data_IF_250725413947
#
_entry.id   IF_250725413947
#
_cell.length_a   1.000
_cell.length_b   1.000
_cell.length_c   1.000
_cell.angle_alpha   90.00
_cell.angle_beta   90.00
_cell.angle_gamma   90.00
#
_symmetry.space_group_name_H-M   'P 1'
#
loop_
_entity.id
_entity.type
_entity.pdbx_description
1 polymer ?
#
# COMPACT_ATOMS: atom_id res chain seq x y z
N UNK A 1 -12.08 -24.93 2.41
CA UNK A 1 -11.63 -23.89 3.39
C UNK A 1 -11.91 -22.87 3.21
N UNK A 2 -12.37 -21.99 4.53
CA UNK A 2 -12.30 -20.94 3.90
C UNK A 2 -11.23 -20.11 3.97
N UNK A 3 -11.03 -19.17 2.59
CA UNK A 3 -9.97 -18.28 2.26
C UNK A 3 -10.02 -17.25 3.18
N UNK A 4 -8.60 -17.32 3.82
CA UNK A 4 -8.22 -16.16 4.77
C UNK A 4 -7.22 -14.76 4.26
N UNK A 5 -8.49 -13.55 3.98
CA UNK A 5 -8.52 -12.64 3.88
C UNK A 5 -7.24 -11.59 3.92
N UNK A 6 -6.27 -10.60 2.79
CA UNK A 6 -5.17 -9.79 3.76
C UNK A 6 -5.44 -8.89 2.91
N UNK A 7 -5.38 -7.69 3.64
CA UNK A 7 -5.60 -6.25 2.76
C UNK A 7 -4.26 -5.23 2.79
N UNK A 8 -3.74 -5.62 1.57
CA UNK A 8 -2.34 -4.87 1.74
C UNK A 8 -2.34 -3.46 1.60
N UNK A 9 -3.22 -3.13 1.21
CA UNK A 9 -3.66 -1.45 0.62
C UNK A 9 -4.55 -1.10 1.56
N UNK A 10 -4.13 -0.59 3.11
CA UNK A 10 -5.07 -0.18 3.76
C UNK A 10 -4.24 1.17 4.82
N UNK A 11 -5.37 2.05 4.45
CA UNK A 11 -4.33 3.63 4.80
C UNK A 11 -5.39 3.72 6.11
N UNK A 12 -4.58 4.47 7.15
CA UNK A 12 -5.10 5.17 8.25
C UNK A 12 -4.67 6.50 8.43
N UNK A 13 -5.30 7.63 8.21
CA UNK A 13 -5.44 8.76 7.41
C UNK A 13 -6.08 9.37 6.64
N UNK A 14 -6.14 10.28 6.25
CA UNK A 14 -6.98 11.50 5.55
C UNK A 14 -5.78 11.23 4.10
N UNK A 15 -6.49 10.54 2.62
CA UNK A 15 -6.24 11.11 1.60
C UNK A 15 -5.54 12.26 0.92
N UNK A 16 -6.52 13.48 1.69
CA UNK A 16 -6.52 14.64 1.36
C UNK A 16 -7.01 15.78 1.74
N UNK A 17 -6.96 15.59 3.31
CA UNK A 17 -7.43 16.50 4.02
C UNK A 17 -9.12 17.21 4.26
N UNK A 18 -9.90 16.35 2.83
CA UNK A 18 -10.95 16.94 2.84
C UNK A 18 -12.36 15.54 2.74
N UNK A 19 -11.66 14.87 3.55
CA UNK A 19 -12.56 13.45 3.97
C UNK A 19 -12.70 13.37 5.60
N UNK A 20 -12.61 14.34 6.07
CA UNK A 20 -12.70 14.40 8.07
C UNK A 20 -11.55 15.10 8.61
N UNK A 21 -11.82 15.46 9.93
CA UNK A 21 -10.72 15.98 11.16
C UNK A 21 -9.42 15.33 10.63
N UNK A 22 -8.37 15.96 10.86
CA UNK A 22 -7.36 14.81 11.19
C UNK A 22 -7.50 14.97 12.89
N UNK A 23 -6.62 13.67 13.63
CA UNK A 23 -7.13 13.25 14.91
C UNK A 23 -6.99 14.09 15.69
N UNK A 24 -5.64 15.03 15.57
CA UNK A 24 -5.23 16.40 16.45
C UNK A 24 -6.05 17.41 16.25
N UNK A 25 -6.56 17.29 15.31
CA UNK A 25 -7.94 18.68 15.43
C UNK A 25 -8.89 17.89 15.84
N UNK A 26 -9.55 16.76 16.35
CA UNK A 26 -10.48 16.55 16.81
C UNK A 26 -10.74 17.04 18.34
N UNK A 27 -12.31 17.59 18.66
CA UNK A 27 -12.74 18.27 19.47
C UNK A 27 -11.86 17.04 20.81
N UNK A 28 -11.94 15.70 21.04
CA UNK A 28 -11.40 14.74 21.82
C UNK A 28 -11.05 13.68 21.13
N UNK A 29 -9.53 13.97 20.80
CA UNK A 29 -8.73 12.82 19.74
C UNK A 29 -9.05 11.35 20.71
N UNK A 30 -8.96 11.41 21.92
CA UNK A 30 -8.83 9.70 22.09
C UNK A 30 -10.31 9.40 21.23
N UNK A 31 -11.51 9.64 22.25
CA UNK A 31 -12.43 9.26 21.58
C UNK A 31 -12.69 9.38 20.09
N UNK A 32 -12.32 10.67 19.35
CA UNK A 32 -11.90 10.22 17.83
C UNK A 32 -11.40 8.83 17.03
N UNK A 33 -10.06 8.59 17.83
CA UNK A 33 -8.95 7.45 17.13
C UNK A 33 -9.85 6.04 17.62
N UNK A 34 -10.77 5.92 18.72
CA UNK A 34 -11.71 4.55 19.58
C UNK A 34 -12.65 4.75 18.03
N UNK A 35 -13.33 5.79 17.67
CA UNK A 35 -14.73 5.65 17.10
C UNK A 35 -14.11 4.82 15.80
N UNK A 36 -12.71 5.39 15.36
CA UNK A 36 -12.35 5.21 14.05
C UNK A 36 -11.57 4.05 13.95
N UNK A 37 -11.32 3.28 14.86
CA UNK A 37 -10.57 1.94 15.13
C UNK A 37 -11.86 0.91 15.09
N UNK A 38 -12.61 1.39 15.77
CA UNK A 38 -14.18 0.68 15.76
C UNK A 38 -14.60 0.66 14.63
N UNK A 39 -15.04 1.58 13.46
CA UNK A 39 -15.57 2.13 12.21
C UNK A 39 -14.76 1.13 11.34
N UNK A 40 -13.32 1.28 11.17
CA UNK A 40 -12.67 0.46 10.33
C UNK A 40 -12.77 -1.38 10.68
N UNK A 41 -12.69 -1.73 11.81
CA UNK A 41 -13.16 -3.02 12.04
C UNK A 41 -14.24 -3.73 11.23
N UNK A 42 -15.56 -2.86 12.01
CA UNK A 42 -16.63 -3.02 11.22
C UNK A 42 -17.00 -3.42 9.50
N UNK A 43 -15.72 -1.95 9.06
CA UNK A 43 -15.88 -2.37 7.34
C UNK A 43 -15.10 -3.24 7.19
N UNK A 44 -14.09 -4.14 7.63
CA UNK A 44 -13.19 -4.73 7.25
C UNK A 44 -14.07 -6.14 7.60
N UNK A 45 -14.71 -6.51 9.15
CA UNK A 45 -15.72 -7.34 8.89
C UNK A 45 -16.84 -7.94 7.98
N UNK A 46 -17.40 -6.33 7.58
CA UNK A 46 -18.49 -6.35 6.18
C UNK A 46 -18.54 -6.95 4.97
N UNK A 47 -16.78 -6.68 5.17
CA UNK A 47 -15.80 -6.45 3.79
C UNK A 47 -15.45 -8.18 3.81
N UNK A 48 -15.33 -8.85 4.56
CA UNK A 48 -14.56 -10.15 4.53
C UNK A 48 -13.13 -10.05 5.00
N UNK A 49 -12.58 -9.26 5.34
CA UNK A 49 -10.81 -8.91 5.37
C UNK A 49 -11.05 -9.42 7.33
N UNK A 50 -9.75 -10.65 7.25
CA UNK A 50 -9.31 -10.52 8.52
C UNK A 50 -8.36 -10.04 8.79
N UNK A 51 -7.06 -9.48 8.52
CA UNK A 51 -6.35 -8.91 8.51
C UNK A 51 -5.73 -7.51 7.64
N UNK A 52 -4.97 -6.84 7.97
CA UNK A 52 -4.65 -5.68 6.76
C UNK A 52 -3.22 -5.44 7.22
N UNK A 53 -2.45 -4.97 6.35
CA UNK A 53 -1.34 -3.88 6.35
C UNK A 53 -1.50 -2.46 6.57
N UNK A 54 -1.03 -1.83 7.61
CA UNK A 54 -1.22 -0.62 7.29
C UNK A 54 -0.21 0.41 6.94
N UNK A 55 -1.48 1.72 6.31
CA UNK A 55 -0.21 2.54 5.47
C UNK A 55 -0.65 3.96 5.80
N UNK A 56 0.32 4.88 6.63
CA UNK A 56 -0.48 6.17 6.81
C UNK A 56 -1.09 6.85 5.22
N UNK A 57 -1.70 7.61 5.32
CA UNK A 57 -2.42 8.54 4.73
C UNK A 57 -1.59 9.52 4.26
N UNK A 58 -0.65 9.90 3.10
CA UNK A 58 -0.13 10.97 2.16
C UNK A 58 -0.61 12.00 2.51
N UNK A 59 -2.23 12.77 2.64
CA UNK A 59 -1.95 13.97 2.26
C UNK A 59 -1.39 14.68 4.12
N UNK A 60 -0.89 14.11 4.66
CA UNK A 60 -0.24 15.02 5.65
C UNK A 60 0.36 16.20 5.80
N UNK A 61 -0.16 17.42 6.93
CA UNK A 61 0.58 18.51 6.68
C UNK A 61 1.97 18.19 7.26
N UNK A 62 2.57 19.06 6.68
CA UNK A 62 4.45 19.07 6.82
C UNK A 62 4.91 20.41 7.17
N UNK A 63 4.38 21.00 8.27
CA UNK A 63 5.19 22.63 8.71
C UNK A 63 6.34 22.46 9.18
N UNK A 64 7.14 21.38 9.64
CA UNK A 64 8.14 21.22 10.41
C UNK A 64 8.68 20.11 9.71
N UNK A 65 8.49 19.85 8.44
CA UNK A 65 9.23 19.24 7.30
C UNK A 65 9.69 17.85 7.66
N UNK A 66 10.32 17.11 7.67
CA UNK A 66 11.20 15.86 8.07
C UNK A 66 10.59 15.11 9.88
N UNK A 67 10.58 16.53 10.58
CA UNK A 67 10.20 15.76 11.82
C UNK A 67 8.82 15.50 11.73
N UNK A 68 7.58 15.52 10.76
CA UNK A 68 6.62 15.51 10.68
C UNK A 68 6.63 14.43 10.12
N UNK A 69 7.19 13.92 8.93
CA UNK A 69 7.27 12.69 8.71
C UNK A 69 7.78 11.38 9.32
N UNK A 70 8.52 11.58 10.51
CA UNK A 70 9.08 10.99 11.69
C UNK A 70 7.70 11.01 12.72
N UNK A 71 7.03 11.80 12.66
CA UNK A 71 5.82 11.71 13.54
C UNK A 71 4.89 10.88 12.99
N UNK A 72 4.73 10.78 11.74
CA UNK A 72 3.29 10.44 10.88
C UNK A 72 3.91 8.71 10.94
N UNK A 73 5.06 8.41 10.87
CA UNK A 73 6.07 6.84 11.12
C UNK A 73 5.57 6.52 12.76
N UNK A 74 6.10 6.85 13.50
CA UNK A 74 5.44 6.77 15.19
C UNK A 74 4.57 6.32 15.26
N UNK A 75 3.38 7.27 14.59
CA UNK A 75 1.78 7.01 15.17
C UNK A 75 1.11 5.65 13.99
N UNK A 76 2.14 5.72 13.04
CA UNK A 76 1.32 4.02 12.16
C UNK A 76 2.02 2.79 12.76
N UNK A 77 3.52 3.12 13.56
CA UNK A 77 3.98 2.08 14.28
C UNK A 77 2.63 1.68 15.69
N UNK A 78 2.52 2.77 16.10
CA UNK A 78 1.64 2.81 17.29
C UNK A 78 0.45 2.23 17.02
N UNK A 79 -0.38 2.54 15.78
CA UNK A 79 -2.03 1.98 15.27
C UNK A 79 -1.68 0.51 15.44
N UNK A 80 -0.48 0.23 14.17
CA UNK A 80 -0.36 -1.39 14.52
C UNK A 80 -0.58 -1.81 15.85
N UNK A 81 0.24 -1.29 16.92
CA UNK A 81 0.76 -2.29 17.90
C UNK A 81 0.02 -2.14 18.73
N UNK A 82 -1.33 -0.89 18.44
CA UNK A 82 -2.57 -1.13 19.71
C UNK A 82 -3.60 -2.81 19.17
N UNK A 83 -3.41 -3.03 17.66
CA UNK A 83 -4.32 -3.87 17.27
C UNK A 83 -3.78 -5.08 16.63
N UNK A 84 -2.56 -6.17 17.12
CA UNK A 84 -2.10 -6.54 15.69
C UNK A 84 -2.44 -7.51 15.65
N UNK A 85 -3.63 -8.47 16.34
CA UNK A 85 -4.44 -9.41 15.89
C UNK A 85 -5.35 -9.05 14.74
N UNK A 86 -6.05 -7.63 14.05
CA UNK A 86 -6.13 -7.00 12.97
C UNK A 86 -4.64 -6.52 12.14
N UNK A 87 -3.96 -5.92 12.31
CA UNK A 87 -2.83 -4.85 11.74
C UNK A 87 -1.63 -5.39 12.18
N UNK A 88 -1.30 -6.78 12.13
CA UNK A 88 0.31 -7.48 12.18
C UNK A 88 1.15 -6.69 11.69
N UNK A 89 1.41 -6.13 10.13
CA UNK A 89 2.62 -5.28 9.97
C UNK A 89 2.24 -3.56 9.90
N UNK A 90 3.01 -3.13 9.56
CA UNK A 90 2.54 -1.16 9.32
C UNK A 90 3.84 -1.18 8.23
N UNK A 91 3.66 -0.30 6.93
CA UNK A 91 4.17 0.09 6.07
C UNK A 91 4.49 1.84 6.80
N UNK A 92 5.46 2.10 6.70
CA UNK A 92 5.70 3.86 7.07
C UNK A 92 5.91 4.57 5.27
N UNK A 93 5.86 5.85 5.90
CA UNK A 93 6.40 7.16 4.29
C UNK A 93 7.96 7.10 4.44
N UNK A 94 8.24 7.23 3.21
CA UNK A 94 10.02 8.08 3.08
C UNK A 94 9.16 9.52 2.34
N UNK A 95 9.82 10.55 2.37
CA UNK A 95 10.15 11.28 1.92
C UNK A 95 10.84 11.90 0.68
N UNK A 96 10.75 12.28 -0.33
CA UNK A 96 12.17 12.04 -1.12
C UNK A 96 12.41 13.89 -1.25
N UNK A 97 11.82 14.54 -0.61
CA UNK A 97 12.17 16.07 -0.30
C UNK A 97 13.20 16.08 0.63
N UNK A 98 13.04 15.64 1.79
CA UNK A 98 14.44 15.46 3.05
C UNK A 98 15.72 15.02 2.61
N UNK A 99 15.87 14.37 1.30
CA UNK A 99 17.45 14.16 0.51
C UNK A 99 18.00 13.03 1.71
N UNK A 100 18.92 13.33 2.45
CA UNK A 100 19.91 12.40 3.22
C UNK A 100 18.89 12.05 4.47
N UNK A 101 18.09 13.10 4.78
CA UNK A 101 17.78 12.86 6.46
C UNK A 101 16.53 11.52 6.09
N UNK A 102 15.84 11.37 4.77
CA UNK A 102 15.06 10.33 5.11
C UNK A 102 16.35 9.07 5.12
N UNK A 103 17.31 9.13 4.36
CA UNK A 103 17.67 7.44 5.12
C UNK A 103 18.28 7.08 6.32
N UNK A 104 18.41 8.17 7.25
CA UNK A 104 18.42 7.73 8.84
C UNK A 104 16.74 6.97 9.34
N UNK A 105 15.96 8.08 9.26
CA UNK A 105 14.48 7.50 8.86
C UNK A 105 14.46 5.69 8.11
N UNK A 106 14.69 5.42 7.52
CA UNK A 106 14.78 3.94 6.84
C UNK A 106 15.33 3.29 7.77
N UNK A 107 16.48 3.62 8.30
CA UNK A 107 17.11 2.79 9.08
C UNK A 107 16.35 2.84 10.41
N UNK A 108 15.53 3.68 10.94
CA UNK A 108 14.85 3.91 11.89
C UNK A 108 13.44 3.12 11.71
N UNK A 109 12.85 3.29 10.59
CA UNK A 109 11.85 2.40 10.52
C UNK A 109 11.99 0.74 10.78
N UNK A 110 13.35 0.69 9.82
CA UNK A 110 13.87 -1.40 10.16
C UNK A 110 13.88 -1.42 11.22
N UNK A 111 14.79 -0.59 12.25
CA UNK A 111 15.01 -1.37 13.41
C UNK A 111 13.72 -0.68 14.47
N UNK A 112 14.11 0.54 15.01
CA UNK A 112 13.01 0.13 16.03
C UNK A 112 11.40 0.43 16.24
N UNK A 113 11.27 1.25 14.96
CA UNK A 113 9.80 0.81 14.27
C UNK A 113 9.06 -0.29 14.08
N UNK A 114 10.53 -1.19 13.27
CA UNK A 114 9.55 -2.44 13.02
C UNK A 114 8.16 -2.87 11.91
N UNK A 115 8.61 -1.59 11.10
CA UNK A 115 7.67 -1.33 9.62
C UNK A 115 8.46 -2.50 8.63
N UNK A 116 7.63 -3.11 8.31
CA UNK A 116 8.16 -4.05 7.03
C UNK A 116 8.37 -3.42 5.70
N UNK A 117 8.17 -2.08 5.58
CA UNK A 117 8.23 -1.54 4.65
C UNK A 117 7.87 -0.13 4.21
N UNK A 118 8.57 0.94 3.36
CA UNK A 118 8.12 2.17 3.16
C UNK A 118 7.66 2.58 1.66
N UNK A 119 6.80 3.74 1.96
CA UNK A 119 5.55 4.11 0.96
C UNK A 119 5.97 5.45 0.09
N UNK A 120 6.12 5.28 -0.89
CA UNK A 120 6.05 6.37 -2.05
C UNK A 120 4.59 6.74 -2.74
N UNK A 121 4.00 8.05 -2.33
CA UNK A 121 3.10 8.75 -2.95
C UNK A 121 3.22 10.27 -3.12
N UNK A 122 4.04 10.12 -4.71
CA UNK A 122 4.82 11.17 -4.92
C UNK A 122 4.25 12.25 -5.78
N UNK A 123 3.37 12.20 -5.71
CA UNK A 123 2.29 13.34 -6.78
C UNK A 123 1.62 13.93 -5.09
N UNK A 124 0.82 13.12 -4.00
CA UNK A 124 1.47 14.10 -2.34
C UNK A 124 2.47 15.00 -2.36
N UNK A 125 3.67 13.83 -2.60
CA UNK A 125 5.10 14.58 -2.42
C UNK A 125 6.15 16.10 -3.27
N UNK A 126 5.29 16.14 -3.99
CA UNK A 126 5.55 16.85 -4.96
C UNK A 126 6.94 16.68 -5.87
N UNK A 127 6.78 15.63 -6.11
CA UNK A 127 8.00 15.00 -7.23
C UNK A 127 7.72 13.60 -7.92
N UNK A 128 8.57 13.37 -8.82
CA UNK A 128 8.27 12.63 -9.81
C UNK A 128 9.09 11.17 -9.11
N UNK A 129 8.38 10.22 -9.61
CA UNK A 129 8.42 8.90 -9.13
C UNK A 129 10.12 8.13 -9.94
N UNK A 130 10.57 8.84 -11.10
CA UNK A 130 12.02 8.73 -11.58
C UNK A 130 13.09 9.97 -10.99
N UNK A 131 12.34 10.36 -9.82
CA UNK A 131 13.63 11.44 -9.10
C UNK A 131 14.56 10.42 -8.36
N UNK A 132 15.50 11.10 -8.24
CA UNK A 132 16.98 10.47 -8.29
C UNK A 132 17.13 9.59 -6.70
N UNK A 133 16.21 10.91 -5.52
CA UNK A 133 15.76 10.41 -4.37
C UNK A 133 15.23 8.80 -4.20
N UNK A 134 14.41 8.88 -5.13
CA UNK A 134 13.32 7.81 -4.78
C UNK A 134 13.94 6.17 -4.83
N UNK A 135 15.31 6.60 -6.54
CA UNK A 135 15.85 5.02 -6.74
C UNK A 135 17.37 5.34 -5.32
N UNK A 136 17.42 6.28 -5.20
CA UNK A 136 18.23 5.93 -3.58
C UNK A 136 17.79 5.16 -2.76
N UNK A 137 16.80 5.64 -2.21
CA UNK A 137 16.02 4.98 -0.79
C UNK A 137 15.49 3.46 -1.53
N UNK A 138 15.06 3.11 -2.80
CA UNK A 138 14.73 2.22 -2.89
C UNK A 138 16.03 0.93 -2.84
N UNK A 139 17.09 1.35 -3.26
CA UNK A 139 18.49 0.79 -3.11
C UNK A 139 18.74 0.31 -1.41
N UNK A 140 18.46 1.59 -0.84
CA UNK A 140 18.62 1.44 0.72
C UNK A 140 17.52 0.26 1.65
N UNK A 141 16.33 0.53 0.88
CA UNK A 141 15.28 -0.08 1.49
C UNK A 141 15.84 -1.72 1.44
N UNK A 142 16.56 -2.33 0.07
CA UNK A 142 16.27 -3.34 -0.30
C UNK A 142 17.68 -4.07 0.63
N UNK A 143 18.98 -3.30 0.97
CA UNK A 143 20.04 -3.33 2.28
C UNK A 143 19.43 -3.46 3.48
N UNK A 144 17.92 -2.94 3.28
CA UNK A 144 17.96 -2.61 5.13
C UNK A 144 16.34 -3.68 5.33
N UNK A 145 16.04 -4.69 4.28
CA UNK A 145 14.72 -5.63 4.02
C UNK A 145 13.59 -5.40 4.42
N UNK A 146 13.46 -3.99 3.80
CA UNK A 146 12.45 -3.08 4.00
C UNK A 146 11.61 -3.42 2.83
N UNK A 147 10.47 -3.60 2.48
CA UNK A 147 9.67 -3.51 1.37
C UNK A 147 9.24 -2.12 0.37
N UNK A 148 10.01 -1.66 -0.92
CA UNK A 148 9.53 -0.58 -1.25
C UNK A 148 8.06 -0.68 -1.99
N UNK A 149 7.06 0.22 -1.42
CA UNK A 149 5.74 0.74 -1.93
C UNK A 149 5.30 1.59 -3.02
N UNK A 150 5.12 1.57 -3.87
CA UNK A 150 4.76 2.68 -4.44
C UNK A 150 3.31 2.45 -5.02
N UNK A 151 2.85 3.44 -5.07
CA UNK A 151 1.59 4.25 -5.48
C UNK A 151 1.87 5.00 -7.00
N UNK A 152 1.26 4.25 -8.19
CA UNK A 152 1.30 4.32 -9.28
C UNK A 152 0.25 4.82 -10.17
N UNK A 153 0.06 5.80 -10.97
CA UNK A 153 -1.67 6.30 -11.63
C UNK A 153 -1.16 6.65 -12.89
N UNK A 154 -1.25 6.08 -13.90
CA UNK A 154 -1.44 6.89 -15.27
C UNK A 154 -1.90 7.95 -15.60
N UNK A 155 -2.75 8.59 -15.03
CA UNK A 155 -3.92 10.05 -14.66
C UNK A 155 -2.54 11.17 -14.31
N UNK A 156 -1.35 10.58 -13.46
CA UNK A 156 -0.51 11.83 -13.51
C UNK A 156 1.01 11.68 -13.86
N UNK A 157 1.47 12.47 -14.21
CA UNK A 157 3.27 12.54 -14.73
C UNK A 157 3.78 12.08 -13.67
N UNK A 158 3.56 12.60 -12.31
CA UNK A 158 4.75 11.66 -11.08
C UNK A 158 4.58 10.43 -11.02
N UNK A 159 3.36 9.51 -11.42
CA UNK A 159 3.31 8.68 -10.53
C UNK A 159 3.09 7.49 -11.85
N UNK A 160 3.64 7.76 -13.39
CA UNK A 160 3.18 6.81 -14.41
C UNK A 160 3.70 6.05 -14.25
N UNK A 161 3.18 4.73 -14.68
CA UNK A 161 3.45 3.28 -14.29
C UNK A 161 4.65 2.99 -15.11
N UNK A 162 4.73 3.66 -16.40
CA UNK A 162 6.57 3.89 -17.26
C UNK A 162 7.50 4.06 -15.91
N UNK A 163 7.47 4.40 -15.09
CA UNK A 163 8.90 5.51 -14.58
C UNK A 163 8.53 4.20 -13.26
N UNK A 164 7.53 3.05 -12.96
CA UNK A 164 7.94 2.19 -12.42
C UNK A 164 8.46 0.97 -12.56
N UNK A 165 8.58 0.76 -14.27
CA UNK A 165 9.26 0.17 -15.04
C UNK A 165 10.84 0.55 -15.16
N UNK A 166 10.81 1.66 -14.98
CA UNK A 166 12.41 2.26 -14.89
C UNK A 166 13.06 2.13 -13.93
N UNK A 167 12.08 2.46 -12.82
CA UNK A 167 12.73 1.92 -11.12
C UNK A 167 13.20 0.36 -10.85
N UNK A 168 11.93 -0.69 -11.46
CA UNK A 168 12.29 -2.03 -11.21
C UNK A 168 13.55 -2.52 -12.52
N UNK A 169 13.61 -1.69 -13.91
CA UNK A 169 15.05 -2.11 -14.34
C UNK A 169 16.05 -1.68 -13.40
N UNK A 170 16.06 -0.67 -12.84
CA UNK A 170 17.00 -0.18 -12.36
C UNK A 170 17.79 -0.81 -10.51
N UNK A 171 16.24 -1.53 -10.33
CA UNK A 171 16.66 -2.49 -8.81
C UNK A 171 16.14 -3.65 -8.99
N UNK A 172 16.98 -4.78 -10.12
CA UNK A 172 16.06 -5.91 -10.84
C UNK A 172 15.71 -6.87 -9.28
N UNK A 173 16.90 -7.20 -8.65
CA UNK A 173 16.56 -8.09 -7.86
C UNK A 173 15.69 -8.08 -6.46
N UNK A 174 15.33 -6.27 -6.27
CA UNK A 174 14.45 -6.13 -5.57
C UNK A 174 12.76 -6.43 -5.78
N UNK A 175 12.32 -6.85 -4.90
CA UNK A 175 10.62 -6.88 -5.17
C UNK A 175 10.03 -5.47 -4.67
N UNK A 176 9.15 -5.08 -5.22
CA UNK A 176 8.70 -4.00 -5.16
C UNK A 176 6.80 -4.03 -5.41
N UNK A 177 6.09 -3.30 -4.41
CA UNK A 177 4.87 -3.87 -4.20
C UNK A 177 4.55 -1.95 -5.15
N UNK A 178 3.22 -2.34 -6.17
CA UNK A 178 3.07 -1.65 -7.03
C UNK A 178 1.63 -1.35 -6.68
N UNK A 179 1.15 -0.23 -6.12
CA UNK A 179 -0.23 0.28 -5.79
C UNK A 179 -1.05 1.09 -6.80
N UNK A 180 -2.72 0.91 -6.96
CA UNK A 180 -3.17 2.02 -7.59
C UNK A 180 -3.39 1.60 -8.97
N UNK A 181 -1.81 0.98 -9.50
CA UNK A 181 -2.32 0.43 -10.89
C UNK A 181 -2.84 0.18 -11.80
N UNK A 182 -4.12 -0.54 -11.42
CA UNK A 182 -5.18 -0.86 -11.93
C UNK A 182 -6.67 0.27 -11.86
N UNK A 183 -6.15 0.91 -11.19
CA UNK A 183 -7.12 2.62 -11.35
C UNK A 183 -7.89 2.79 -12.89
N UNK A 184 -7.28 2.55 -14.02
CA UNK A 184 -7.73 2.87 -15.37
C UNK A 184 -7.65 1.82 -16.14
N UNK A 185 -8.27 1.90 -17.42
CA UNK A 185 -7.97 0.98 -18.78
C UNK A 185 -6.60 1.06 -19.30
N UNK A 186 -5.84 2.27 -19.26
CA UNK A 186 -4.42 2.46 -19.86
C UNK A 186 -3.63 1.45 -18.46
N UNK A 187 -3.92 2.59 -17.50
CA UNK A 187 -2.93 1.62 -16.19
C UNK A 187 -3.18 0.07 -16.28
N UNK A 188 -4.11 -0.57 -16.55
CA UNK A 188 -4.47 -1.71 -16.62
C UNK A 188 -3.87 -2.80 -17.56
N UNK A 189 -3.58 -2.14 -19.18
CA UNK A 189 -2.78 -2.57 -20.07
C UNK A 189 -1.23 -2.50 -19.40
N UNK A 190 -0.75 -1.27 -18.60
CA UNK A 190 0.73 -0.74 -18.90
C UNK A 190 0.83 -2.12 -17.49
N UNK A 191 -0.31 -2.46 -16.46
CA UNK A 191 0.48 -3.41 -15.78
C UNK A 191 0.73 -5.02 -15.90
N UNK A 192 0.01 -5.04 -17.42
CA UNK A 192 -0.06 -6.17 -18.34
C UNK A 192 1.14 -6.22 -18.83
N UNK A 193 1.86 -5.55 -19.36
CA UNK A 193 2.72 -5.25 -19.68
C UNK A 193 4.53 -5.08 -18.79
N UNK A 194 4.44 -4.63 -17.47
CA UNK A 194 4.86 -4.66 -16.49
C UNK A 194 5.44 -5.68 -15.98
N UNK A 195 3.76 -6.59 -16.37
CA UNK A 195 4.24 -7.87 -15.05
C UNK A 195 4.79 -8.83 -16.20
N UNK A 196 5.00 -8.63 -17.40
CA UNK A 196 5.27 -9.47 -18.39
C UNK A 196 6.82 -9.13 -18.66
N UNK A 197 7.51 -8.21 -18.08
CA UNK A 197 8.57 -7.36 -18.23
C UNK A 197 9.69 -7.18 -17.28
N UNK A 198 8.98 -7.32 -16.24
CA UNK A 198 9.71 -7.11 -14.55
C UNK A 198 8.81 -8.20 -13.34
N UNK A 199 9.85 -9.20 -13.59
CA UNK A 199 9.54 -9.93 -12.81
C UNK A 199 9.88 -9.54 -11.38
N UNK A 200 9.87 -9.11 -10.84
CA UNK A 200 10.52 -7.85 -9.32
C UNK A 200 9.60 -7.57 -9.39
N UNK A 201 8.41 -7.19 -9.53
CA UNK A 201 6.71 -6.02 -9.40
C UNK A 201 5.51 -6.92 -9.24
N UNK A 202 5.16 -6.88 -7.95
CA UNK A 202 3.93 -7.53 -7.42
C UNK A 202 3.00 -6.20 -7.36
N UNK A 203 1.33 -6.44 -8.05
CA UNK A 203 0.50 -5.18 -8.04
C UNK A 203 -0.90 -5.45 -7.23
N UNK A 204 -1.34 -4.33 -6.69
CA UNK A 204 -2.07 -4.86 -6.00
C UNK A 204 -3.52 -4.55 -6.84
N UNK A 205 -4.62 -4.97 -6.23
CA UNK A 205 -5.52 -5.27 -7.12
C UNK A 205 -6.53 -3.80 -6.35
N UNK A 206 -6.57 -3.02 -5.62
CA UNK A 206 -7.32 -1.67 -4.85
C UNK A 206 -8.50 -1.13 -5.80
N UNK A 207 -7.86 -0.53 -6.66
CA UNK A 207 -8.98 0.27 -7.47
C UNK A 207 -9.14 -0.18 -8.58
N UNK A 208 -8.94 -1.46 -9.35
CA UNK A 208 -9.60 -2.08 -10.38
C UNK A 208 -11.30 -2.16 -10.12
N UNK A 209 -11.30 -1.71 -11.33
CA UNK A 209 -13.09 -1.62 -11.67
C UNK A 209 -13.11 -3.08 -12.21
N UNK A 210 -12.81 -3.81 -12.23
CA UNK A 210 -13.32 -5.04 -12.65
C UNK A 210 -11.77 -6.31 -12.96
N UNK A 211 -12.48 -7.21 -12.13
CA UNK A 211 -11.12 -8.17 -11.56
C UNK A 211 -11.00 -9.00 -12.67
N UNK A 212 -12.42 -9.38 -14.03
CA UNK A 212 -11.74 -10.19 -15.21
C UNK A 212 -10.04 -10.02 -15.73
N UNK A 213 -10.42 -8.38 -15.57
CA UNK A 213 -8.72 -7.89 -16.47
C UNK A 213 -7.87 -8.11 -15.47
N UNK A 214 -7.98 -8.66 -14.18
CA UNK A 214 -6.90 -9.14 -13.51
C UNK A 214 -6.73 -10.80 -13.47
N UNK A 215 -8.18 -11.16 -13.73
CA UNK A 215 -7.68 -12.63 -13.85
C UNK A 215 -7.20 -12.63 -15.29
N UNK A 216 -7.20 -12.32 -16.09
CA UNK A 216 -6.20 -12.60 -17.24
C UNK A 216 -4.81 -12.46 -17.22
N UNK A 217 -4.74 -11.49 -16.15
CA UNK A 217 -3.22 -11.09 -15.64
C UNK A 217 -2.63 -12.05 -15.19
N UNK A 218 -3.27 -12.93 -14.24
CA UNK A 218 -2.88 -13.98 -13.34
C UNK A 218 -2.90 -15.28 -14.24
N UNK A 219 -3.61 -15.45 -14.82
CA UNK A 219 -3.47 -16.70 -15.96
C UNK A 219 -2.00 -16.38 -16.64
N UNK A 220 -1.86 -15.10 -17.30
CA UNK A 220 -0.56 -15.22 -17.87
C UNK A 220 0.24 -14.68 -17.17
N UNK A 221 0.62 -14.06 -16.19
CA UNK A 221 1.98 -14.21 -15.30
C UNK A 221 2.17 -14.81 -14.08
N UNK A 222 1.03 -15.61 -13.40
CA UNK A 222 0.82 -16.24 -12.31
C UNK A 222 -0.19 -15.75 -11.29
N UNK A 223 -0.56 -15.89 -10.30
CA UNK A 223 -0.98 -15.86 -9.08
C UNK A 223 -0.27 -14.99 -8.34
N UNK A 224 1.04 -15.73 -8.03
CA UNK A 224 1.97 -15.09 -7.01
C UNK A 224 2.68 -13.50 -7.54
N UNK A 225 2.27 -12.94 -8.40
CA UNK A 225 1.92 -11.40 -8.68
C UNK A 225 1.08 -10.35 -8.49
N UNK A 226 0.50 -11.13 -8.24
CA UNK A 226 -0.95 -10.21 -7.77
C UNK A 226 -1.58 -10.10 -5.84
N UNK A 227 -1.87 -9.48 -5.27
CA UNK A 227 -2.06 -9.06 -4.36
C UNK A 227 -3.90 -8.56 -3.69
N UNK A 228 -4.10 -8.60 -3.17
CA UNK A 228 -5.95 -8.13 -2.51
C UNK A 228 -5.51 -6.64 -1.83
N UNK A 229 -5.83 -5.53 -2.22
CA UNK A 229 -6.05 -4.59 -1.73
C UNK A 229 -7.73 -3.85 -1.99
N UNK A 230 -7.84 -2.63 -0.48
CA UNK A 230 -8.76 -1.86 -0.61
C UNK A 230 -8.66 -0.35 -0.95
N UNK A 231 -7.48 -0.20 -0.94
CA UNK A 231 -7.70 1.45 -0.74
C UNK A 231 -8.48 2.44 0.03
N UNK A 232 -8.27 1.85 1.17
CA UNK A 232 -9.38 1.91 2.22
C UNK A 232 -8.52 3.16 3.60
N UNK A 233 -9.60 4.43 3.10
CA UNK A 233 -8.67 5.86 4.36
C UNK A 233 -9.52 5.56 5.21
N UNK A 234 -8.76 6.66 6.79
CA UNK A 234 -9.83 7.00 7.65
C UNK A 234 -10.94 7.81 7.26
N UNK A 235 -12.19 7.48 7.93
CA UNK A 235 -13.26 8.52 7.62
C UNK A 235 -13.61 8.06 5.86
N UNK A 236 -13.04 7.31 5.21
CA UNK A 236 -14.24 7.56 4.24
C UNK A 236 -15.72 7.31 4.45
N UNK A 237 -16.19 8.63 4.14
CA UNK A 237 -17.78 8.65 4.40
C UNK A 237 -18.77 8.10 3.57
N UNK A 238 -18.31 6.82 3.16
CA UNK A 238 -18.65 6.13 2.05
C UNK A 238 -18.08 4.13 2.75
N UNK A 239 -18.90 3.30 3.08
CA UNK A 239 -18.31 2.17 2.90
C UNK A 239 -17.64 1.82 1.84
N UNK A 240 -16.59 1.42 1.71
CA UNK A 240 -15.57 0.79 0.40
C UNK A 240 -15.57 -0.43 0.62
N UNK A 241 -16.91 -1.29 0.62
CA UNK A 241 -16.67 -2.61 -0.11
C UNK A 241 -16.20 -3.09 -1.04
N UNK A 242 -15.08 -3.50 -1.16
CA UNK A 242 -14.25 -3.58 -1.90
C UNK A 242 -15.28 -5.25 -3.11
N UNK A 243 -15.42 -4.78 -4.30
CA UNK A 243 -16.26 -5.91 -5.27
C UNK A 243 -15.32 -6.53 -5.94
N UNK A 244 -14.07 -5.84 -5.93
CA UNK A 244 -13.26 -6.85 -6.45
C UNK A 244 -12.69 -8.24 -5.61
N UNK A 245 -12.71 -8.60 -4.27
CA UNK A 245 -13.01 -9.83 -3.45
C UNK A 245 -14.12 -10.11 -4.43
N UNK A 246 -15.42 -10.09 -4.15
CA UNK A 246 -16.46 -10.85 -4.62
C UNK A 246 -16.26 -11.03 -5.44
N UNK A 247 -15.82 -10.40 -6.64
CA UNK A 247 -15.33 -11.22 -8.07
C UNK A 247 -14.43 -11.71 -8.09
N UNK A 248 -13.04 -11.73 -7.57
CA UNK A 248 -11.96 -12.96 -7.25
C UNK A 248 -13.02 -14.26 -6.76
N UNK A 249 -13.17 -14.00 -5.86
CA UNK A 249 -14.08 -15.51 -5.39
C UNK A 249 -14.71 -15.89 -6.05
N UNK A 250 -16.00 -15.53 -6.30
CA UNK A 250 -16.84 -15.54 -7.62
C UNK A 250 -15.90 -15.99 -9.29
N UNK A 251 -14.78 -15.78 -9.45
CA UNK A 251 -14.18 -16.06 -10.68
C UNK A 251 -13.67 -17.90 -10.96
N UNK A 252 -13.43 -17.94 -12.54
CA UNK A 252 -12.93 -19.59 -12.68
C UNK A 252 -11.37 -19.64 -12.27
N UNK A 253 -11.01 -18.83 -11.80
CA UNK A 253 -9.31 -19.10 -11.06
C UNK A 253 -9.63 -19.81 -10.17
N UNK A 254 -8.77 -21.03 -10.35
CA UNK A 254 -7.96 -22.42 -9.45
C UNK A 254 -8.32 -21.38 -7.81
N UNK A 255 -8.99 -22.27 -6.77
CA UNK A 255 -9.29 -22.03 -5.48
C UNK A 255 -7.72 -21.43 -5.04
N UNK A 256 -6.70 -22.04 -5.68
CA UNK A 256 -5.45 -22.19 -4.79
C UNK A 256 -4.63 -20.71 -5.38
N UNK A 257 -4.84 -20.14 -6.68
CA UNK A 257 -4.84 -18.89 -7.03
C UNK A 257 -5.86 -17.83 -6.45
N UNK A 258 -6.93 -18.34 -6.05
CA UNK A 258 -7.84 -17.06 -5.12
C UNK A 258 -7.30 -16.97 -4.07
N UNK A 259 -7.09 -18.04 -3.51
CA UNK A 259 -6.34 -18.22 -1.54
C UNK A 259 -5.18 -17.17 -1.79
N UNK A 260 -4.37 -17.34 -2.60
CA UNK A 260 -2.48 -16.67 -3.31
C UNK A 260 -3.37 -15.04 -3.23
N UNK A 261 -4.25 -15.11 -4.20
CA UNK A 261 -4.24 -13.39 -4.52
C UNK A 261 -4.89 -12.81 -3.41
N UNK A 262 -5.91 -13.54 -2.43
CA UNK A 262 -6.61 -13.02 -1.60
C UNK A 262 -6.07 -12.57 -0.27
N UNK A 263 -5.02 -13.45 0.37
CA UNK A 263 -4.26 -13.04 1.64
C UNK A 263 -2.74 -14.04 1.46
N UNK A 264 -2.53 -15.21 0.69
CA UNK A 264 -1.38 -15.79 1.12
C UNK A 264 -0.43 -15.02 0.57
N UNK A 265 0.23 -14.40 -0.90
CA UNK A 265 0.62 -13.22 -1.40
C UNK A 265 1.21 -12.31 -0.35
N UNK A 266 0.39 -11.86 0.34
CA UNK A 266 0.61 -10.74 0.63
C UNK A 266 1.24 -11.04 2.26
N UNK A 267 0.71 -11.98 3.01
CA UNK A 267 1.44 -12.61 3.63
C UNK A 267 2.69 -13.06 3.74
N UNK A 268 3.29 -13.89 2.63
CA UNK A 268 4.26 -14.39 2.33
C UNK A 268 5.41 -13.09 2.12
N UNK A 269 4.81 -12.14 1.45
CA UNK A 269 5.46 -10.24 0.71
C UNK A 269 6.35 -9.62 2.03
N UNK A 270 5.21 -9.87 3.03
CA UNK A 270 5.27 -9.10 4.38
C UNK A 270 5.92 -10.15 5.56
N UNK A 271 6.71 -11.35 5.05
CA UNK A 271 6.99 -12.07 6.12
C UNK A 271 6.68 -12.92 7.42
N UNK A 272 5.00 -12.58 7.16
CA UNK A 272 4.11 -13.45 8.00
C UNK A 272 3.90 -14.37 7.84
N UNK A 273 4.49 -15.87 7.04
CA UNK A 273 4.56 -16.89 7.02
C UNK A 273 5.74 -17.62 7.55
#
# INVERSE_FOLDING_TARGET
MAIAVFDIHHHVGDASGALGLPPEQAPDPEAYAALELAKRIEIMDTGGVDQAAVIPGHGYPRPNGHADTRAVNDRIAAYRDATPSRFPVAIGIVEPRDGDLSLGELERAAGPLGLVGMSFHTRFQGVSLDNHWVSTYVGAMGELGLLPVIHALDETAEESLWKVGLLASRHPDLTMLVLDGYSTHEGTKHCGHLAATHPNLVFDCSLSYNFDFIADHVRAHGAHRYVYGTDLYSWPLGRRISHILGQLLESDLPDEAKAAVAGDNARRLLGLC
#
